data_IF_610353560399
#
_entry.id   IF_610353560399
#
_cell.length_a   1.000
_cell.length_b   1.000
_cell.length_c   1.000
_cell.angle_alpha   90.00
_cell.angle_beta   90.00
_cell.angle_gamma   90.00
#
_symmetry.space_group_name_H-M   'P 1'
#
loop_
_entity.id
_entity.type
_entity.pdbx_description
1 polymer ?
#
# COMPACT_ATOMS: atom_id res chain seq x y z
N UNK A 1 -1.58 22.88 -1.34
CA UNK A 1 -1.96 21.83 -1.06
C UNK A 1 -1.01 20.58 -1.54
N UNK A 2 -0.65 20.33 -0.74
CA UNK A 2 0.42 19.03 -1.20
C UNK A 2 -0.35 17.88 -1.20
N UNK A 3 -0.28 17.15 -2.40
CA UNK A 3 -1.09 15.81 -2.74
C UNK A 3 0.24 14.87 -2.06
N UNK A 4 0.68 14.93 -0.63
CA UNK A 4 2.00 14.11 -0.62
C UNK A 4 1.59 14.15 1.52
N UNK A 5 1.57 13.54 2.20
CA UNK A 5 2.39 13.91 3.67
C UNK A 5 4.05 13.71 3.83
N UNK A 6 3.89 14.35 4.68
CA UNK A 6 5.29 15.12 5.03
C UNK A 6 5.55 14.97 6.22
N UNK A 7 5.80 13.52 6.95
CA UNK A 7 5.91 13.77 8.13
C UNK A 7 7.06 13.86 8.63
N UNK A 8 7.14 14.40 10.11
CA UNK A 8 8.55 14.74 10.78
C UNK A 8 9.98 13.57 10.88
N UNK A 9 9.59 12.59 10.40
CA UNK A 9 11.00 11.69 9.91
C UNK A 9 11.13 11.94 8.68
N UNK A 10 10.27 12.40 7.90
CA UNK A 10 11.28 13.12 6.43
C UNK A 10 12.54 14.02 6.83
N UNK A 11 12.39 14.79 7.77
CA UNK A 11 13.39 16.07 8.26
C UNK A 11 14.48 15.66 9.02
N UNK A 12 14.66 14.09 9.17
CA UNK A 12 15.97 13.53 9.37
C UNK A 12 16.52 12.77 8.38
N UNK A 13 15.72 12.60 6.69
CA UNK A 13 16.75 12.17 6.02
C UNK A 13 17.71 13.22 5.47
N UNK A 14 18.53 12.54 4.41
CA UNK A 14 19.47 13.25 3.66
C UNK A 14 19.33 14.72 2.97
N UNK A 15 17.93 14.73 1.97
CA UNK A 15 18.07 16.22 1.84
C UNK A 15 17.57 17.46 2.71
N UNK A 16 16.94 16.88 3.74
CA UNK A 16 16.33 17.89 4.49
C UNK A 16 17.58 18.05 5.22
N UNK A 17 18.36 17.32 5.75
CA UNK A 17 19.50 17.73 6.61
C UNK A 17 20.70 19.10 5.48
N UNK A 18 20.36 18.07 4.36
CA UNK A 18 21.11 19.51 3.41
C UNK A 18 20.69 20.69 2.98
N UNK A 19 19.74 20.78 3.09
CA UNK A 19 18.77 22.06 2.94
C UNK A 19 19.13 22.87 4.50
N UNK A 20 18.80 21.95 5.83
CA UNK A 20 18.88 22.97 7.09
C UNK A 20 20.52 23.02 7.36
N UNK A 21 21.71 22.27 6.74
CA UNK A 21 23.03 22.80 6.36
C UNK A 21 23.19 24.24 5.58
N UNK A 22 22.45 24.27 4.52
CA UNK A 22 22.70 25.74 3.51
C UNK A 22 22.18 26.63 4.05
N UNK A 23 20.53 26.23 4.89
CA UNK A 23 20.31 27.33 5.75
C UNK A 23 20.86 27.99 6.45
N UNK A 24 21.85 27.46 7.48
CA UNK A 24 22.27 27.85 8.74
C UNK A 24 24.00 28.32 8.10
N UNK A 25 24.41 27.56 7.19
CA UNK A 25 25.84 27.74 6.64
C UNK A 25 26.17 28.71 5.77
N UNK A 26 25.08 28.65 4.66
CA UNK A 26 25.28 29.96 3.74
C UNK A 26 23.95 30.38 3.36
N UNK A 27 23.58 31.18 4.43
CA UNK A 27 22.23 31.55 4.23
C UNK A 27 21.44 32.74 2.49
N UNK A 28 22.97 33.66 2.39
CA UNK A 28 23.09 34.35 1.22
C UNK A 28 22.89 33.94 0.18
N UNK A 29 23.25 32.56 0.05
CA UNK A 29 23.46 31.73 -0.93
C UNK A 29 22.15 30.60 -1.37
N UNK A 30 21.46 30.57 -0.67
CA UNK A 30 20.41 29.57 -0.30
C UNK A 30 19.62 29.52 -1.09
N UNK A 31 19.37 30.55 -1.63
CA UNK A 31 18.11 30.72 -3.05
C UNK A 31 18.87 30.20 -4.47
N UNK A 32 19.89 29.95 -4.57
CA UNK A 32 21.25 29.82 -5.63
C UNK A 32 21.01 28.41 -5.44
N UNK A 33 21.12 27.78 -4.11
CA UNK A 33 21.32 26.23 -3.75
C UNK A 33 20.11 25.55 -3.80
N UNK A 34 18.35 26.29 -4.04
CA UNK A 34 17.25 25.21 -3.53
C UNK A 34 16.44 25.67 -4.51
N UNK A 35 15.91 24.99 -5.46
CA UNK A 35 14.54 24.60 -6.21
C UNK A 35 13.32 25.77 -6.20
N UNK A 36 13.27 26.10 -4.88
CA UNK A 36 12.61 27.41 -4.50
C UNK A 36 11.13 26.88 -3.60
N UNK A 37 9.83 27.68 -3.72
CA UNK A 37 8.44 27.06 -3.24
C UNK A 37 7.70 27.53 -4.42
N UNK A 38 6.66 26.73 -4.99
CA UNK A 38 5.68 27.05 -5.53
C UNK A 38 3.88 26.87 -4.93
N UNK A 39 3.50 28.03 -4.88
CA UNK A 39 2.28 28.19 -4.65
C UNK A 39 1.06 28.53 -5.83
N UNK A 40 -0.13 27.09 -5.64
CA UNK A 40 -1.03 27.01 -6.12
C UNK A 40 -2.20 28.70 -5.40
N UNK A 41 -2.70 29.06 -6.32
CA UNK A 41 -3.23 30.11 -5.56
C UNK A 41 -4.48 30.83 -6.78
N UNK A 42 -5.31 30.80 -5.81
CA UNK A 42 -6.95 31.72 -6.48
C UNK A 42 -6.96 32.80 -7.23
N UNK A 43 -6.01 33.22 -6.41
CA UNK A 43 -5.39 34.76 -7.54
C UNK A 43 -4.02 35.23 -6.75
N UNK A 44 -3.66 36.38 -7.63
CA UNK A 44 -1.89 36.80 -7.04
C UNK A 44 -1.67 38.46 -7.69
N UNK A 45 -1.88 39.19 -7.10
CA UNK A 45 -1.57 40.80 -7.55
C UNK A 45 -0.20 41.34 -6.70
N UNK A 46 0.46 41.72 -7.67
CA UNK A 46 1.27 42.79 -7.74
C UNK A 46 1.27 43.83 -6.50
N UNK A 47 1.32 44.34 -5.73
CA UNK A 47 1.42 45.72 -5.14
C UNK A 47 2.48 46.22 -5.11
N UNK A 48 2.77 47.19 -6.35
CA UNK A 48 3.30 48.32 -6.60
C UNK A 48 4.57 49.02 -5.62
N UNK A 49 2.97 49.27 -4.44
CA UNK A 49 3.33 50.52 -3.85
C UNK A 49 4.33 49.84 -2.69
N UNK A 50 4.48 48.51 -1.83
CA UNK A 50 4.94 47.86 -1.37
C UNK A 50 5.66 46.80 -1.59
N UNK A 51 5.65 47.05 -2.60
CA UNK A 51 7.02 45.51 -3.22
C UNK A 51 6.68 44.39 -2.97
N UNK A 52 4.92 43.64 -2.94
CA UNK A 52 4.70 42.64 -2.49
C UNK A 52 3.70 42.27 -3.61
N UNK A 53 3.85 40.87 -3.45
CA UNK A 53 2.57 40.03 -4.07
C UNK A 53 1.69 39.58 -2.96
N UNK A 54 0.91 40.31 -3.43
CA UNK A 54 -0.89 39.50 -2.63
C UNK A 54 -1.34 38.25 -2.96
N UNK A 55 -0.97 36.86 -2.45
CA UNK A 55 -1.61 35.96 -2.92
C UNK A 55 -2.59 35.09 -1.87
N UNK A 56 -4.23 35.51 -2.54
CA UNK A 56 -5.13 34.84 -2.30
C UNK A 56 -5.30 33.33 -2.85
N UNK A 57 -5.66 32.61 -1.25
CA UNK A 57 -5.90 31.31 -0.94
C UNK A 57 -7.20 30.91 -1.16
N UNK A 58 -8.04 29.94 -1.56
CA UNK A 58 -9.50 29.65 -1.01
C UNK A 58 -9.82 29.16 0.26
N UNK A 59 -11.18 29.53 1.01
CA UNK A 59 -11.00 29.13 1.73
C UNK A 59 -11.39 27.94 2.03
N UNK A 60 -11.11 26.98 3.29
CA UNK A 60 -11.09 25.57 3.43
C UNK A 60 -12.62 25.47 3.53
N UNK A 61 -12.99 25.04 1.89
CA UNK A 61 -14.35 24.46 2.23
C UNK A 61 -14.15 22.47 2.56
N UNK A 62 -14.31 21.69 3.50
CA UNK A 62 -14.03 21.12 3.81
C UNK A 62 -12.93 20.20 3.99
N UNK A 63 -12.84 18.95 4.05
CA UNK A 63 -11.44 18.10 4.59
C UNK A 63 -10.29 18.42 3.48
N UNK A 64 -10.85 19.45 2.25
CA UNK A 64 -9.71 19.97 1.69
C UNK A 64 -9.12 21.20 1.22
N UNK A 65 -8.02 21.77 1.51
CA UNK A 65 -7.97 23.23 0.53
C UNK A 65 -7.08 22.90 -0.95
N UNK A 66 -7.99 23.98 -1.47
CA UNK A 66 -7.77 24.01 -3.24
C UNK A 66 -6.21 24.12 -3.60
N UNK A 67 -5.83 25.41 -2.69
CA UNK A 67 -4.42 26.02 -3.05
C UNK A 67 -3.90 26.17 -1.87
N UNK A 68 -2.61 26.00 -2.01
CA UNK A 68 -1.31 26.21 -1.14
C UNK A 68 -0.51 25.68 -1.56
N UNK A 69 0.85 25.15 -1.19
CA UNK A 69 1.93 24.91 -1.31
C UNK A 69 2.00 23.24 -2.34
N UNK A 70 2.21 23.61 -3.96
CA UNK A 70 1.96 22.05 -4.69
C UNK A 70 3.88 21.47 -4.83
N UNK A 71 4.70 22.06 -4.37
CA UNK A 71 6.19 22.07 -4.98
C UNK A 71 6.67 22.64 -3.39
N UNK A 72 8.09 22.45 -3.12
CA UNK A 72 8.95 22.75 -2.14
C UNK A 72 8.39 22.91 -0.87
N UNK A 73 7.42 21.75 -0.21
CA UNK A 73 6.64 21.67 0.92
C UNK A 73 7.80 21.47 2.05
N UNK A 74 8.81 20.17 1.57
CA UNK A 74 10.05 20.09 2.42
C UNK A 74 11.25 21.15 2.79
N UNK A 75 11.73 22.11 1.43
CA UNK A 75 12.22 23.31 1.90
C UNK A 75 11.65 24.62 3.07
N UNK A 76 10.18 24.45 2.36
CA UNK A 76 9.20 25.21 3.44
C UNK A 76 9.29 24.73 5.14
N UNK A 77 8.96 23.50 5.27
CA UNK A 77 9.20 22.74 6.50
C UNK A 77 10.79 22.69 7.06
N UNK A 78 11.61 22.59 6.26
CA UNK A 78 12.79 22.27 6.87
C UNK A 78 13.14 23.77 7.45
N UNK A 79 12.88 24.46 6.55
CA UNK A 79 13.23 26.56 6.54
C UNK A 79 12.90 26.97 7.70
N UNK A 80 11.18 26.75 8.02
CA UNK A 80 10.93 27.10 9.01
C UNK A 80 11.34 26.41 10.12
N UNK A 81 11.59 25.10 10.03
CA UNK A 81 12.40 24.28 11.83
C UNK A 81 13.34 25.16 12.52
N UNK A 82 14.67 24.96 10.66
CA UNK A 82 15.59 25.27 10.94
C UNK A 82 16.01 27.06 11.71
N UNK A 83 15.15 27.63 10.86
CA UNK A 83 14.83 28.98 11.42
C UNK A 83 14.61 29.25 13.07
N UNK A 84 13.43 28.72 13.32
CA UNK A 84 12.97 28.63 14.70
C UNK A 84 13.95 28.36 15.37
N UNK A 85 14.81 27.08 15.45
CA UNK A 85 15.68 26.34 16.32
C UNK A 85 17.06 27.40 16.20
N UNK A 86 17.36 27.81 15.78
CA UNK A 86 18.31 28.97 15.09
C UNK A 86 18.03 30.47 16.14
N UNK A 87 17.10 30.71 16.07
CA UNK A 87 16.46 32.14 16.83
C UNK A 87 16.89 31.70 18.40
N UNK A 88 16.44 30.74 18.64
CA UNK A 88 16.44 29.83 20.50
C UNK A 88 17.84 29.18 20.34
N UNK A 89 18.92 29.29 19.87
CA UNK A 89 20.47 29.10 20.30
C UNK A 89 20.61 30.27 20.91
N UNK A 90 22.24 30.30 21.51
CA UNK A 90 23.14 30.89 22.22
C UNK A 90 23.20 31.68 21.19
N UNK A 91 23.65 31.96 19.68
CA UNK A 91 24.22 32.21 18.61
C UNK A 91 23.54 32.45 17.21
N UNK A 92 22.22 32.65 17.32
CA UNK A 92 21.34 32.84 16.18
C UNK A 92 22.15 33.49 14.64
N UNK A 93 21.70 32.37 13.90
CA UNK A 93 22.34 32.88 12.42
C UNK A 93 21.18 34.26 12.10
N UNK A 94 21.74 35.28 11.78
CA UNK A 94 21.18 35.88 10.94
C UNK A 94 20.62 35.60 9.70
N UNK A 95 19.81 35.41 9.17
CA UNK A 95 18.85 35.64 8.06
C UNK A 95 18.50 36.77 6.84
N UNK A 96 18.97 38.08 7.32
CA UNK A 96 18.27 39.24 6.66
C UNK A 96 18.65 38.77 5.20
N UNK A 97 19.61 38.83 4.53
CA UNK A 97 19.81 38.36 3.93
C UNK A 97 19.44 36.95 2.83
N UNK A 98 18.54 36.19 3.33
CA UNK A 98 18.29 35.10 3.33
C UNK A 98 17.02 35.26 2.31
N UNK A 99 17.33 34.15 0.81
CA UNK A 99 16.29 34.36 0.16
C UNK A 99 15.24 32.78 -0.51
N UNK A 100 14.16 32.81 -0.50
CA UNK A 100 13.94 31.59 -1.31
C UNK A 100 13.00 32.15 -2.73
N UNK A 101 13.09 31.05 -3.46
CA UNK A 101 12.64 31.91 -4.55
C UNK A 101 11.03 30.77 -4.70
N UNK A 102 10.33 31.58 -4.84
CA UNK A 102 8.95 31.51 -4.93
C UNK A 102 8.11 32.03 -6.33
N UNK A 103 7.92 30.68 -6.72
CA UNK A 103 6.65 30.81 -7.57
C UNK A 103 5.31 30.69 -7.53
N UNK A 104 4.36 31.69 -7.88
CA UNK A 104 2.91 31.76 -7.58
C UNK A 104 2.17 30.99 -9.28
N UNK A 105 1.09 30.35 -9.09
CA UNK A 105 0.29 30.05 -10.19
C UNK A 105 -0.67 30.45 -9.60
N UNK A 106 -1.69 31.01 -10.40
CA UNK A 106 -3.07 31.36 -10.50
C UNK A 106 -4.29 31.08 -11.31
N UNK A 107 -5.28 31.33 -11.22
CA UNK A 107 -6.24 30.27 -12.15
C UNK A 107 -7.14 28.86 -12.10
N UNK A 108 -6.23 28.42 -12.07
CA UNK A 108 -6.01 26.90 -12.09
C UNK A 108 -7.44 26.60 -10.79
N UNK A 109 -8.79 26.46 -11.54
CA UNK A 109 -9.62 25.55 -10.82
C UNK A 109 -9.71 24.18 -10.94
N UNK A 110 -9.41 23.85 -11.99
CA UNK A 110 -9.75 22.14 -12.02
C UNK A 110 -8.97 21.32 -10.77
N UNK A 111 -9.54 19.99 -10.15
CA UNK A 111 -8.63 19.24 -9.45
C UNK A 111 -7.52 18.68 -9.89
N UNK A 112 -7.82 17.94 -10.85
CA UNK A 112 -7.09 17.17 -12.12
C UNK A 112 -5.78 17.56 -12.64
N UNK A 113 -6.06 19.17 -12.91
CA UNK A 113 -5.15 20.37 -13.37
C UNK A 113 -3.99 20.87 -12.24
N UNK A 114 -4.35 20.91 -11.21
CA UNK A 114 -4.05 21.03 -9.77
C UNK A 114 -3.13 19.84 -9.52
N UNK A 115 -3.34 18.60 -9.67
CA UNK A 115 -2.80 17.34 -9.39
C UNK A 115 -1.83 17.06 -10.44
N UNK A 116 -1.64 17.29 -11.68
CA UNK A 116 -1.10 17.25 -13.03
C UNK A 116 0.03 18.52 -12.91
N UNK A 117 -0.18 19.72 -12.60
CA UNK A 117 0.73 20.58 -12.48
C UNK A 117 1.72 19.85 -10.78
N UNK A 118 1.07 19.84 -9.73
CA UNK A 118 1.99 19.22 -8.65
C UNK A 118 2.88 18.15 -9.35
N UNK A 119 2.74 17.25 -9.91
CA UNK A 119 3.20 16.20 -10.11
C UNK A 119 4.36 16.33 -11.24
N UNK A 120 3.99 17.34 -11.90
CA UNK A 120 4.88 17.77 -13.33
C UNK A 120 6.03 18.29 -12.55
N UNK A 121 6.19 19.19 -11.26
CA UNK A 121 6.71 20.24 -10.93
C UNK A 121 7.61 19.13 -9.83
N UNK A 122 7.17 18.58 -9.05
CA UNK A 122 7.57 17.73 -8.03
C UNK A 122 8.98 16.50 -8.70
N UNK A 123 10.02 17.54 -9.15
CA UNK A 123 11.43 16.85 -9.09
C UNK A 123 12.26 15.97 -8.36
N UNK A 124 12.01 16.26 -7.27
CA UNK A 124 13.08 15.17 -6.26
C UNK A 124 12.38 13.42 -6.20
N UNK A 125 10.85 13.56 -6.65
CA UNK A 125 9.67 12.06 -5.88
C UNK A 125 9.35 12.44 -7.25
N UNK A 126 8.48 11.42 -8.19
CA UNK A 126 7.12 11.81 -8.76
C UNK A 126 6.19 11.08 -7.89
N UNK A 127 5.40 12.17 -8.18
CA UNK A 127 3.90 11.84 -7.53
C UNK A 127 3.30 10.80 -8.28
N UNK A 128 2.91 9.77 -7.40
CA UNK A 128 2.77 8.12 -7.56
C UNK A 128 1.31 8.19 -8.46
N UNK A 129 0.36 7.69 -9.57
CA UNK A 129 -1.05 7.40 -9.84
C UNK A 129 -1.95 7.30 -8.71
N UNK A 130 -1.22 6.30 -7.54
CA UNK A 130 -2.25 6.25 -6.48
C UNK A 130 -2.47 7.56 -5.61
N UNK A 131 -1.31 8.46 -5.85
CA UNK A 131 -1.44 9.80 -5.13
C UNK A 131 -2.51 10.36 -5.47
N UNK A 132 -2.51 10.56 -6.63
CA UNK A 132 -3.34 11.27 -7.50
C UNK A 132 -4.60 10.83 -7.62
N UNK A 133 -4.97 9.37 -7.41
CA UNK A 133 -6.30 9.30 -7.20
C UNK A 133 -6.61 9.09 -6.29
N UNK A 134 -5.81 9.22 -5.19
CA UNK A 134 -6.26 9.32 -3.89
C UNK A 134 -7.26 10.71 -3.62
N UNK A 135 -5.56 11.64 -4.15
CA UNK A 135 -6.29 13.54 -4.08
C UNK A 135 -7.64 13.43 -4.53
N UNK A 136 -8.06 12.76 -5.39
CA UNK A 136 -9.07 13.13 -6.41
C UNK A 136 -10.17 12.29 -6.08
N UNK A 137 -9.85 11.85 -4.97
CA UNK A 137 -11.36 11.11 -4.23
C UNK A 137 -11.92 9.75 -4.87
N UNK A 138 -10.75 9.21 -5.85
CA UNK A 138 -10.95 8.13 -6.91
C UNK A 138 -11.70 6.83 -5.86
N UNK A 139 -10.48 6.97 -4.39
CA UNK A 139 -11.04 5.63 -3.62
C UNK A 139 -11.93 5.86 -2.30
N UNK A 140 -12.74 7.01 -2.61
CA UNK A 140 -13.60 7.38 -1.39
C UNK A 140 -14.87 5.78 -1.67
N UNK A 141 -15.46 5.12 -2.61
CA UNK A 141 -16.29 4.44 -2.49
C UNK A 141 -15.30 3.12 -1.45
N UNK A 142 -14.47 3.31 -1.89
CA UNK A 142 -13.69 1.42 -1.76
C UNK A 142 -13.01 2.12 0.24
N UNK A 143 -13.19 3.24 0.40
CA UNK A 143 -12.93 3.36 1.90
C UNK A 143 -14.24 3.60 2.36
N UNK A 144 -14.86 3.66 2.22
CA UNK A 144 -16.23 3.50 2.57
C UNK A 144 -16.15 1.92 2.92
N UNK A 145 -16.68 1.22 1.50
CA UNK A 145 -16.83 0.05 1.78
C UNK A 145 -16.42 -0.69 2.87
N UNK A 146 -14.53 -0.12 3.10
CA UNK A 146 -13.53 -0.80 4.04
C UNK A 146 -14.02 -0.33 6.10
N UNK A 147 -14.50 0.56 5.96
CA UNK A 147 -15.11 0.98 7.05
C UNK A 147 -13.67 1.37 8.11
N UNK A 148 -13.72 0.90 9.21
CA UNK A 148 -12.36 0.88 10.25
C UNK A 148 -11.33 0.47 9.22
N UNK A 149 -11.39 -0.62 8.52
CA UNK A 149 -9.82 -1.18 8.01
C UNK A 149 -9.31 -0.03 6.83
N UNK A 150 -10.01 0.80 6.62
CA UNK A 150 -9.33 1.97 5.74
C UNK A 150 -7.69 2.68 6.63
N UNK A 151 -7.98 2.88 8.03
CA UNK A 151 -7.31 2.70 8.91
C UNK A 151 -5.53 2.00 8.80
N UNK A 152 -5.91 0.87 8.62
CA UNK A 152 -4.88 0.16 8.26
C UNK A 152 -3.59 0.52 7.18
N UNK A 153 -4.39 1.47 5.78
CA UNK A 153 -3.62 2.06 4.63
C UNK A 153 -3.25 3.56 5.02
N UNK A 154 -2.05 3.05 4.07
CA UNK A 154 -1.41 4.62 3.86
C UNK A 154 -1.67 5.22 2.72
N UNK A 155 -3.46 5.70 2.41
CA UNK A 155 -3.17 6.25 1.34
C UNK A 155 -2.58 7.28 0.69
N UNK A 156 -2.20 8.79 1.38
CA UNK A 156 -1.34 9.39 0.67
C UNK A 156 0.13 8.84 0.58
N UNK A 157 1.16 9.20 -0.68
CA UNK A 157 2.22 8.98 -0.51
C UNK A 157 2.83 9.42 0.58
N UNK A 158 4.27 8.44 0.88
CA UNK A 158 4.73 9.13 2.53
C UNK A 158 3.66 9.30 3.95
N UNK A 159 2.74 8.57 3.71
CA UNK A 159 2.02 8.79 4.81
C UNK A 159 2.11 7.64 6.30
N UNK A 160 2.70 8.16 7.43
CA UNK A 160 3.27 7.29 7.97
C UNK A 160 2.21 7.29 9.41
N UNK A 161 1.98 5.86 10.02
CA UNK A 161 1.27 6.38 11.42
C UNK A 161 2.07 6.69 12.75
N UNK A 162 1.49 7.13 13.37
CA UNK A 162 2.35 7.96 14.67
C UNK A 162 1.75 7.18 15.68
N UNK A 163 3.20 6.39 16.33
CA UNK A 163 2.89 5.86 17.61
C UNK A 163 2.39 6.76 18.52
N UNK A 164 0.98 6.38 19.39
CA UNK A 164 0.70 7.34 20.39
C UNK A 164 1.42 7.73 21.34
N UNK A 165 2.40 6.34 22.13
CA UNK A 165 3.11 6.65 23.12
C UNK A 165 4.65 6.89 22.73
N UNK A 166 5.67 7.11 21.75
CA UNK A 166 6.58 7.21 21.63
C UNK A 166 6.73 8.30 20.74
N UNK A 167 5.31 8.78 19.82
CA UNK A 167 5.67 9.86 19.03
C UNK A 167 6.66 9.53 17.34
N UNK A 168 6.96 8.21 17.43
CA UNK A 168 7.28 7.79 16.22
C UNK A 168 6.68 7.65 15.10
N UNK A 169 7.31 7.92 13.83
CA UNK A 169 6.37 7.44 12.72
C UNK A 169 6.66 6.75 12.21
N UNK A 170 6.06 5.48 11.80
CA UNK A 170 6.34 4.21 11.04
C UNK A 170 5.49 4.12 10.02
N UNK A 171 5.79 3.52 8.93
CA UNK A 171 4.79 3.16 7.37
C UNK A 171 3.42 2.56 7.43
N UNK A 172 2.85 2.72 7.33
CA UNK A 172 1.61 1.90 7.39
C UNK A 172 1.87 0.41 6.69
N UNK A 173 1.12 -0.78 7.17
CA UNK A 173 1.90 -1.89 6.35
C UNK A 173 1.47 -1.68 5.09
N UNK A 174 0.33 -0.98 4.73
CA UNK A 174 -0.55 -1.36 3.60
C UNK A 174 -0.51 -0.47 2.50
N UNK A 175 -0.34 -0.60 1.62
CA UNK A 175 -0.51 0.50 0.59
C UNK A 175 -1.44 0.60 -0.51
N UNK A 176 -2.58 1.65 -1.02
CA UNK A 176 -3.71 1.26 -2.19
C UNK A 176 -3.42 0.10 -3.04
N UNK A 177 -2.04 0.09 -3.31
CA UNK A 177 -1.91 -0.70 -4.73
C UNK A 177 -2.04 -2.06 -3.84
N UNK A 178 -1.50 -2.46 -2.85
CA UNK A 178 -1.58 -4.24 -2.08
C UNK A 178 -2.69 -4.10 -1.84
N UNK A 179 -4.15 -3.14 -1.02
CA UNK A 179 -5.36 -3.56 -0.96
C UNK A 179 -6.16 -4.40 -2.12
N UNK A 180 -5.86 -3.11 -3.31
CA UNK A 180 -6.66 -3.81 -4.57
C UNK A 180 -5.68 -4.84 -4.85
N UNK A 181 -4.74 -5.26 -4.94
CA UNK A 181 -4.06 -6.05 -5.06
C UNK A 181 -5.04 -7.62 -4.52
N UNK A 182 -5.54 -7.59 -3.49
CA UNK A 182 -6.08 -8.54 -2.28
C UNK A 182 -7.26 -8.63 -3.05
N UNK A 183 -8.16 -7.53 -3.42
CA UNK A 183 -9.34 -7.71 -4.04
C UNK A 183 -9.28 -7.80 -4.97
N UNK A 184 -8.27 -7.29 -5.93
CA UNK A 184 -8.46 -8.22 -7.67
C UNK A 184 -8.70 -9.67 -7.90
N UNK A 185 -8.35 -10.25 -6.76
CA UNK A 185 -8.03 -11.91 -7.36
C UNK A 185 -9.24 -12.67 -7.59
N UNK A 186 -10.41 -11.44 -6.88
CA UNK A 186 -11.59 -11.80 -6.32
C UNK A 186 -12.74 -10.95 -7.31
N UNK A 187 -12.20 -10.27 -8.55
CA UNK A 187 -12.71 -9.36 -9.46
C UNK A 187 -13.41 -10.51 -10.15
N UNK A 188 -14.49 -9.88 -10.84
CA UNK A 188 -15.43 -10.68 -11.74
C UNK A 188 -15.33 -11.44 -12.51
N UNK A 189 -13.86 -10.25 -13.54
CA UNK A 189 -13.36 -10.45 -14.72
C UNK A 189 -12.72 -11.43 -15.01
N UNK A 190 -12.35 -12.19 -13.88
CA UNK A 190 -10.67 -13.21 -13.19
C UNK A 190 -11.76 -14.75 -13.45
N UNK A 191 -13.16 -14.61 -14.25
CA UNK A 191 -13.59 -16.16 -14.12
C UNK A 191 -14.80 -16.31 -12.93
N UNK A 192 -15.75 -15.73 -12.54
CA UNK A 192 -16.36 -15.91 -11.27
C UNK A 192 -17.60 -17.05 -12.13
N UNK A 193 -18.02 -17.96 -11.39
CA UNK A 193 -19.06 -19.08 -11.83
C UNK A 193 -20.47 -17.51 -11.47
N UNK A 194 -21.05 -17.42 -12.61
CA UNK A 194 -22.45 -16.97 -12.93
C UNK A 194 -23.58 -17.96 -12.07
N UNK A 195 -24.66 -16.98 -12.23
CA UNK A 195 -25.58 -18.18 -11.02
C UNK A 195 -26.31 -18.67 -12.26
N UNK A 196 -26.58 -18.74 -13.62
CA UNK A 196 -27.01 -19.86 -14.89
C UNK A 196 -25.87 -20.87 -14.83
N UNK A 197 -25.19 -21.37 -14.03
CA UNK A 197 -24.15 -21.69 -14.25
C UNK A 197 -22.99 -21.84 -15.29
N UNK A 198 -23.02 -20.60 -16.07
CA UNK A 198 -22.12 -20.37 -17.24
C UNK A 198 -20.53 -19.70 -16.45
N UNK A 199 -19.50 -19.85 -17.05
CA UNK A 199 -18.48 -19.05 -16.61
C UNK A 199 -17.94 -18.11 -17.56
N UNK A 200 -17.44 -16.83 -17.42
CA UNK A 200 -16.26 -16.53 -18.11
C UNK A 200 -14.68 -16.91 -18.31
N UNK A 201 -14.64 -17.43 -19.29
CA UNK A 201 -12.99 -18.32 -19.12
C UNK A 201 -12.30 -17.85 -18.08
N UNK A 202 -11.59 -18.83 -17.49
CA UNK A 202 -10.64 -18.42 -16.08
C UNK A 202 -9.68 -17.73 -16.36
N UNK A 203 -9.52 -16.84 -16.23
CA UNK A 203 -8.32 -15.42 -16.44
C UNK A 203 -7.13 -16.10 -15.15
N UNK A 204 -5.87 -15.96 -15.67
CA UNK A 204 -4.91 -15.84 -14.56
C UNK A 204 -5.09 -14.29 -13.79
N UNK A 205 -4.96 -14.38 -12.20
CA UNK A 205 -4.78 -13.38 -11.38
C UNK A 205 -3.57 -12.91 -10.80
N UNK A 206 -2.61 -13.90 -11.64
CA UNK A 206 -0.85 -13.95 -11.17
C UNK A 206 -0.52 -12.16 -11.68
N UNK A 207 -1.28 -11.25 -11.98
CA UNK A 207 -0.71 -9.70 -12.38
C UNK A 207 -0.99 -9.55 -11.09
N UNK A 208 -1.88 -9.90 -9.62
CA UNK A 208 -1.68 -9.22 -8.83
C UNK A 208 -0.68 -9.42 -7.83
N UNK A 209 -0.47 -9.71 -7.63
CA UNK A 209 1.30 -10.88 -7.50
C UNK A 209 2.54 -10.36 -8.08
N UNK A 210 2.55 -10.18 -8.92
CA UNK A 210 3.65 -8.97 -10.07
C UNK A 210 3.65 -7.47 -10.12
N UNK A 211 2.24 -7.33 -10.05
CA UNK A 211 2.52 -5.68 -11.01
C UNK A 211 1.35 -5.12 -9.35
N UNK A 212 2.11 -5.02 -8.30
CA UNK A 212 1.62 -4.37 -6.74
C UNK A 212 1.37 -2.84 -7.42
N UNK A 213 2.39 -2.45 -8.19
CA UNK A 213 2.41 -1.17 -8.38
C UNK A 213 1.66 -0.04 -9.31
N UNK A 214 0.73 -1.43 -10.03
CA UNK A 214 0.08 -0.88 -11.20
C UNK A 214 -1.79 -1.28 -11.06
N UNK A 215 -2.01 -1.28 -9.72
CA UNK A 215 -3.30 -2.06 -9.12
C UNK A 215 -4.19 -0.55 -9.29
N UNK A 216 -3.84 0.48 -8.91
CA UNK A 216 -4.38 1.72 -9.18
C UNK A 216 -4.92 2.09 -10.52
N UNK A 217 -4.07 1.92 -11.88
CA UNK A 217 -4.38 1.66 -13.09
C UNK A 217 -5.36 0.93 -13.72
N UNK A 218 -5.61 -0.57 -12.87
CA UNK A 218 -6.71 -1.39 -13.04
C UNK A 218 -7.92 -0.72 -12.30
N UNK A 219 -7.95 -0.16 -11.42
CA UNK A 219 -8.88 0.18 -10.90
C UNK A 219 -9.71 1.61 -11.14
N UNK A 220 -9.29 2.33 -11.88
CA UNK A 220 -9.33 3.16 -12.39
C UNK A 220 -9.82 2.86 -14.08
N UNK A 221 -9.59 1.90 -14.28
CA UNK A 221 -9.85 1.49 -16.04
C UNK A 221 -11.36 1.13 -15.85
N UNK A 222 -12.17 2.21 -17.05
CA UNK A 222 -13.54 2.25 -17.42
C UNK A 222 -14.04 0.76 -17.63
N UNK A 223 -12.95 -0.64 -17.89
CA UNK A 223 -13.51 -1.64 -18.41
C UNK A 223 -13.62 -2.53 -17.08
N UNK A 224 -12.57 -1.96 -16.52
CA UNK A 224 -13.23 -2.91 -14.35
C UNK A 224 -14.08 -1.88 -13.68
N UNK A 225 -14.56 -1.16 -13.95
CA UNK A 225 -15.24 0.09 -12.87
C UNK A 225 -16.93 -1.18 -12.16
N UNK A 226 -16.93 -1.52 -13.44
CA UNK A 226 -18.48 -2.13 -12.96
C UNK A 226 -17.83 -3.53 -12.17
N UNK A 227 -16.76 -4.40 -12.49
CA UNK A 227 -16.72 -5.47 -11.20
C UNK A 227 -15.50 -4.99 -10.08
N UNK A 228 -15.25 -3.85 -9.81
CA UNK A 228 -15.13 -3.01 -9.05
C UNK A 228 -16.15 -3.06 -7.49
N UNK A 229 -17.46 -2.24 -8.61
CA UNK A 229 -18.47 -1.85 -7.72
C UNK A 229 -19.06 -3.14 -7.32
N UNK A 230 -19.02 -4.19 -7.89
CA UNK A 230 -19.59 -5.83 -7.79
C UNK A 230 -19.08 -6.11 -6.40
N UNK A 231 -17.55 -6.25 -5.97
CA UNK A 231 -16.74 -6.23 -5.10
C UNK A 231 -17.36 -5.36 -3.64
N UNK A 232 -17.30 -4.05 -3.84
CA UNK A 232 -17.24 -3.61 -2.38
C UNK A 232 -18.71 -3.90 -1.22
N UNK A 233 -19.46 -4.85 -1.97
CA UNK A 233 -20.40 -5.38 -0.60
C UNK A 233 -19.52 -6.33 0.59
N UNK A 234 -18.73 -6.91 -0.17
CA UNK A 234 -17.70 -8.39 -0.09
C UNK A 234 -16.30 -7.52 0.00
N UNK A 235 -15.49 -6.44 0.21
CA UNK A 235 -14.44 -6.03 0.91
C UNK A 235 -14.41 -6.50 2.14
N UNK A 236 -14.82 -5.83 3.22
CA UNK A 236 -14.53 -6.23 4.66
C UNK A 236 -14.40 -7.71 4.51
N UNK A 237 -15.44 -8.69 4.44
CA UNK A 237 -14.98 -10.49 3.92
C UNK A 237 -13.82 -10.78 3.07
N UNK A 238 -14.05 -10.07 2.58
CA UNK A 238 -12.43 -10.47 1.92
C UNK A 238 -11.37 -9.87 2.51
N UNK A 239 -10.82 -8.81 2.65
CA UNK A 239 -9.77 -8.10 3.96
C UNK A 239 -9.74 -9.39 5.06
N UNK A 240 -10.95 -9.58 5.71
CA UNK A 240 -11.03 -10.58 6.82
C UNK A 240 -10.75 -12.02 6.61
N UNK A 241 -10.99 -12.83 5.47
CA UNK A 241 -10.55 -14.23 4.81
C UNK A 241 -8.95 -14.19 4.27
N UNK A 242 -8.16 -12.54 4.24
CA UNK A 242 -6.87 -12.53 4.13
C UNK A 242 -6.06 -12.81 5.73
N UNK A 243 -7.03 -12.28 6.64
CA UNK A 243 -6.27 -12.27 8.00
C UNK A 243 -6.81 -13.77 8.28
N UNK A 244 -7.68 -14.42 7.76
CA UNK A 244 -8.18 -16.00 8.42
C UNK A 244 -7.74 -16.71 7.83
N UNK A 245 -6.85 -16.84 6.52
CA UNK A 245 -6.14 -17.89 6.11
C UNK A 245 -4.55 -17.21 6.67
N UNK A 246 -4.40 -16.53 6.71
CA UNK A 246 -2.68 -16.18 7.61
C UNK A 246 -3.08 -16.65 8.72
N UNK A 247 -4.19 -16.33 9.63
CA UNK A 247 -3.97 -17.10 11.03
C UNK A 247 -4.19 -19.02 10.84
N UNK A 248 -4.47 -19.20 9.75
CA UNK A 248 -4.85 -21.12 10.26
C UNK A 248 -3.28 -21.75 9.51
N UNK A 249 -2.71 -21.02 8.54
CA UNK A 249 -1.74 -21.49 7.89
C UNK A 249 -0.75 -22.25 8.01
N UNK A 250 -0.33 -21.85 9.49
CA UNK A 250 0.46 -22.97 10.03
C UNK A 250 -0.35 -24.35 10.92
N UNK A 251 -1.88 -23.91 11.70
CA UNK A 251 -2.45 -25.37 11.49
C UNK A 251 -2.00 -26.15 10.49
N UNK A 252 -3.20 -25.73 9.56
CA UNK A 252 -3.35 -26.18 7.94
C UNK A 252 -1.91 -27.24 7.19
N UNK A 253 -0.74 -26.06 7.90
CA UNK A 253 0.38 -27.14 7.44
C UNK A 253 0.50 -28.11 8.39
N UNK A 254 0.48 -28.31 9.83
CA UNK A 254 0.82 -29.00 10.51
C UNK A 254 -0.31 -30.40 10.21
N UNK A 255 -1.52 -30.29 10.24
CA UNK A 255 -2.25 -30.99 9.65
C UNK A 255 -2.24 -31.88 8.01
N UNK A 256 -1.30 -30.90 6.97
CA UNK A 256 -1.14 -31.48 6.02
C UNK A 256 0.06 -32.15 6.92
N UNK A 257 1.11 -32.37 6.98
CA UNK A 257 2.14 -33.51 7.57
C UNK A 257 1.71 -34.24 8.50
N UNK A 258 0.59 -34.01 8.95
CA UNK A 258 0.24 -35.42 10.15
C UNK A 258 -0.68 -36.20 8.58
N UNK A 259 -0.99 -36.03 7.66
CA UNK A 259 -1.51 -36.84 6.47
C UNK A 259 -1.19 -37.63 5.80
N UNK A 260 -0.04 -36.45 5.16
CA UNK A 260 0.65 -36.87 3.66
C UNK A 260 1.95 -37.14 4.37
N UNK A 261 2.52 -37.40 5.24
CA UNK A 261 3.80 -36.97 6.01
C UNK A 261 4.63 -35.55 6.13
N UNK A 262 5.81 -35.51 6.79
CA UNK A 262 6.58 -34.58 6.79
C UNK A 262 7.14 -34.01 5.40
N UNK A 263 6.94 -32.88 5.19
CA UNK A 263 7.99 -32.06 4.19
C UNK A 263 9.04 -31.64 4.36
N UNK A 264 10.40 -32.30 4.41
CA UNK A 264 11.51 -31.95 5.27
C UNK A 264 11.82 -30.61 5.36
N UNK A 265 11.46 -29.95 6.67
CA UNK A 265 11.57 -29.04 6.80
C UNK A 265 11.20 -27.42 5.80
N UNK A 266 10.24 -27.40 5.33
CA UNK A 266 9.78 -26.43 4.50
C UNK A 266 9.95 -25.00 5.32
N UNK A 267 10.41 -25.13 6.55
CA UNK A 267 10.66 -24.02 7.30
C UNK A 267 12.13 -23.36 7.11
N UNK A 268 13.37 -24.33 6.76
CA UNK A 268 14.14 -24.08 6.11
C UNK A 268 14.71 -24.01 5.20
N UNK A 269 13.85 -24.33 4.35
CA UNK A 269 14.21 -24.09 3.00
C UNK A 269 14.61 -22.88 2.45
N UNK A 270 15.56 -22.45 1.38
CA UNK A 270 15.48 -21.48 0.74
C UNK A 270 15.53 -20.97 -0.40
N UNK A 271 14.74 -20.22 -0.55
CA UNK A 271 14.90 -20.09 -2.06
C UNK A 271 15.86 -19.66 -2.77
N UNK A 272 16.13 -19.32 -4.02
CA UNK A 272 17.27 -19.23 -5.16
C UNK A 272 18.20 -18.21 -4.38
N UNK A 273 17.25 -17.28 -4.29
CA UNK A 273 18.37 -15.84 -3.35
C UNK A 273 18.37 -16.09 -1.99
N UNK A 274 18.58 -17.17 -1.53
CA UNK A 274 18.66 -17.79 0.12
C UNK A 274 17.91 -16.87 0.74
N UNK A 275 16.94 -16.63 0.65
CA UNK A 275 15.62 -16.11 1.44
C UNK A 275 14.97 -17.16 2.08
N UNK A 276 14.22 -17.32 3.31
CA UNK A 276 13.22 -18.23 3.88
C UNK A 276 12.22 -18.13 3.10
N UNK A 277 11.41 -19.68 2.72
CA UNK A 277 10.36 -19.23 2.18
C UNK A 277 8.88 -19.15 3.35
N UNK A 278 9.25 -19.64 4.86
CA UNK A 278 8.42 -19.39 5.39
C UNK A 278 9.39 -18.98 6.73
N UNK A 279 8.54 -18.22 7.35
CA UNK A 279 9.76 -18.06 8.95
C UNK A 279 8.63 -18.14 10.09
N UNK A 280 8.60 -19.45 10.85
CA UNK A 280 8.22 -19.61 11.95
C UNK A 280 8.87 -18.86 12.78
N UNK A 281 8.02 -18.57 13.99
CA UNK A 281 8.29 -17.84 15.14
C UNK A 281 9.58 -18.48 15.84
N UNK A 282 9.46 -19.60 15.53
CA UNK A 282 10.72 -20.64 16.38
C UNK A 282 11.99 -20.49 15.70
N UNK A 283 12.16 -20.15 14.61
CA UNK A 283 13.52 -19.92 13.86
C UNK A 283 14.11 -18.69 13.32
N UNK A 284 12.95 -17.65 13.73
CA UNK A 284 13.25 -16.33 13.58
C UNK A 284 14.91 -15.89 14.35
N UNK A 285 14.84 -16.28 15.79
CA UNK A 285 15.83 -15.86 16.20
C UNK A 285 17.23 -16.68 15.78
N UNK A 286 17.38 -17.23 14.74
CA UNK A 286 18.43 -18.33 14.65
C UNK A 286 18.37 -17.17 13.01
N UNK A 287 17.59 -16.90 12.19
CA UNK A 287 17.65 -16.13 10.77
C UNK A 287 17.81 -15.30 11.01
N UNK A 288 17.72 -14.09 11.96
CA UNK A 288 17.82 -12.62 12.30
C UNK A 288 19.53 -12.35 12.54
N UNK A 289 19.71 -13.47 12.89
CA UNK A 289 21.32 -12.35 13.20
C UNK A 289 22.38 -11.71 12.36
N UNK A 290 21.44 -10.91 11.49
CA UNK A 290 22.13 -10.36 10.18
C UNK A 290 21.31 -9.14 9.74
N UNK A 291 20.02 -9.56 9.98
CA UNK A 291 18.87 -8.56 9.68
C UNK A 291 18.61 -7.70 10.94
N UNK A 292 18.27 -6.19 11.03
CA UNK A 292 17.88 -5.44 11.67
C UNK A 292 16.75 -5.74 12.50
N UNK A 293 16.80 -7.18 13.30
CA UNK A 293 15.70 -7.72 12.97
C UNK A 293 15.02 -7.56 14.94
N UNK A 294 15.27 -6.14 15.11
CA UNK A 294 14.83 -5.28 16.48
C UNK A 294 13.15 -5.21 16.96
N UNK A 295 12.35 -5.36 15.89
CA UNK A 295 10.99 -5.16 16.57
C UNK A 295 10.35 -6.51 15.41
N UNK A 296 10.36 -6.92 14.81
CA UNK A 296 9.84 -8.55 14.34
C UNK A 296 9.30 -9.59 15.33
N UNK A 297 10.97 -9.12 15.71
CA UNK A 297 11.36 -11.09 16.92
C UNK A 297 10.89 -10.87 17.80
N UNK A 298 10.35 -10.06 18.62
CA UNK A 298 9.19 -10.13 20.30
C UNK A 298 8.24 -10.47 19.84
N UNK A 299 7.35 -11.04 18.89
CA UNK A 299 6.41 -10.93 18.82
C UNK A 299 5.87 -12.43 18.91
N UNK A 300 5.57 -13.55 19.94
CA UNK A 300 5.01 -14.93 19.58
C UNK A 300 4.37 -15.07 18.78
N UNK A 301 3.37 -14.08 18.75
CA UNK A 301 2.18 -14.13 17.67
C UNK A 301 1.92 -12.52 16.68
N UNK A 302 1.75 -12.57 15.85
CA UNK A 302 1.85 -11.59 15.26
C UNK A 302 0.00 -11.30 14.93
N UNK A 303 -0.51 -9.90 15.70
CA UNK A 303 -1.95 -9.57 15.01
C UNK A 303 -2.46 -9.42 13.84
N UNK A 304 -3.16 -9.58 12.98
CA UNK A 304 -3.87 -9.12 11.94
C UNK A 304 -4.37 -7.89 11.96
N UNK A 305 -4.88 -7.04 10.72
CA UNK A 305 -5.11 -6.04 10.60
C UNK A 305 -6.33 -5.66 10.41
N UNK A 306 -6.91 -7.15 9.45
CA UNK A 306 -8.87 -6.68 9.55
C UNK A 306 -9.28 -7.97 10.31
N UNK A 307 -9.02 -8.10 11.26
CA UNK A 307 -9.95 -8.96 12.19
C UNK A 307 -9.26 -8.92 13.62
N UNK A 308 -9.33 -9.47 14.25
CA UNK A 308 -9.04 -9.78 16.11
C UNK A 308 -7.70 -11.26 15.41
N UNK A 309 -7.62 -11.52 14.44
CA UNK A 309 -7.13 -13.12 14.28
C UNK A 309 -5.47 -12.29 14.63
N UNK A 310 -4.73 -13.83 15.20
CA UNK A 310 -3.18 -14.17 15.18
C UNK A 310 -2.60 -14.80 14.47
N UNK A 311 -1.73 -14.36 14.01
CA UNK A 311 -0.53 -15.34 13.01
C UNK A 311 0.59 -16.13 13.94
N UNK A 312 0.79 -17.05 13.79
CA UNK A 312 1.89 -17.68 14.50
C UNK A 312 2.89 -17.56 13.44
N UNK A 313 2.62 -17.21 12.17
CA UNK A 313 3.86 -17.20 11.27
C UNK A 313 4.34 -15.77 11.51
N UNK A 314 5.40 -15.06 11.18
CA UNK A 314 5.55 -13.57 11.37
C UNK A 314 5.76 -13.00 10.13
N UNK A 315 5.74 -14.07 9.02
CA UNK A 315 6.02 -13.81 7.68
C UNK A 315 5.17 -14.68 7.03
N UNK A 316 4.58 -14.63 5.86
CA UNK A 316 4.26 -15.75 4.76
C UNK A 316 4.50 -14.65 3.18
N UNK A 317 4.65 -15.52 2.54
CA UNK A 317 5.21 -15.03 1.67
C UNK A 317 3.81 -14.49 0.29
N UNK A 318 3.97 -13.82 -0.07
CA UNK A 318 2.69 -13.19 -1.38
C UNK A 318 2.48 -14.15 -2.24
N UNK A 319 3.59 -14.90 -2.87
CA UNK A 319 3.44 -16.10 -3.69
C UNK A 319 2.91 -17.24 -3.54
N UNK A 320 2.44 -17.49 -1.92
CA UNK A 320 1.71 -18.52 -1.56
C UNK A 320 0.60 -17.81 -1.18
N UNK A 321 -0.08 -17.07 -0.32
CA UNK A 321 -1.15 -16.16 -0.04
C UNK A 321 -2.13 -15.53 -1.39
N UNK A 322 -1.22 -15.34 -2.33
CA UNK A 322 -2.14 -14.59 -3.46
C UNK A 322 -2.90 -16.56 -4.27
N UNK A 323 -2.11 -17.39 -4.92
CA UNK A 323 -2.34 -18.61 -5.33
C UNK A 323 -3.48 -19.05 -4.60
N UNK A 324 -2.58 -19.25 -3.16
CA UNK A 324 -3.91 -19.66 -2.42
C UNK A 324 -5.55 -19.37 -2.12
N UNK A 325 -5.37 -17.66 -1.96
CA UNK A 325 -6.28 -17.18 -2.19
C UNK A 325 -7.38 -17.01 -3.53
N UNK A 326 -6.47 -16.35 -4.15
CA UNK A 326 -6.92 -16.82 -5.51
C UNK A 326 -8.44 -18.32 -5.72
N UNK A 327 -7.76 -18.97 -5.53
CA UNK A 327 -8.30 -20.32 -5.85
C UNK A 327 -10.03 -20.25 -5.26
N UNK A 328 -10.25 -19.21 -4.16
CA UNK A 328 -11.38 -19.22 -3.32
C UNK A 328 -12.34 -18.73 -3.97
N UNK A 329 -11.47 -17.95 -4.91
CA UNK A 329 -13.23 -17.75 -5.88
C UNK A 329 -14.00 -18.32 -6.68
N UNK A 330 -13.49 -19.78 -6.79
CA UNK A 330 -14.45 -20.57 -6.72
C UNK A 330 -15.52 -20.95 -5.94
N UNK A 331 -15.48 -19.97 -5.02
CA UNK A 331 -16.78 -20.14 -4.04
C UNK A 331 -17.35 -18.71 -4.19
N UNK A 332 -17.33 -17.92 -5.22
CA UNK A 332 -17.68 -16.80 -5.71
C UNK A 332 -18.69 -17.46 -6.93
N UNK A 333 -20.17 -16.63 -6.79
CA UNK A 333 -21.10 -16.79 -7.72
C UNK A 333 -21.54 -15.03 -7.80
N UNK A 334 -21.69 -15.00 -9.52
CA UNK A 334 -22.35 -13.90 -9.81
C UNK A 334 -23.58 -14.14 -10.10
N UNK A 335 -24.79 -13.05 -9.47
CA UNK A 335 -25.92 -12.99 -9.75
C UNK A 335 -26.35 -12.40 -11.32
N UNK A 336 -27.55 -12.51 -11.82
CA UNK A 336 -28.15 -12.05 -12.79
C UNK A 336 -27.98 -10.15 -12.87
N UNK A 337 -28.39 -9.62 -11.43
CA UNK A 337 -27.85 -8.53 -11.20
C UNK A 337 -26.57 -7.86 -11.26
N UNK A 338 -25.83 -8.69 -11.30
CA UNK A 338 -24.36 -8.81 -11.24
C UNK A 338 -23.76 -8.58 -9.85
N UNK A 339 -24.62 -8.71 -8.36
CA UNK A 339 -23.97 -9.12 -7.28
C UNK A 339 -23.03 -10.26 -6.68
N UNK A 340 -22.72 -9.73 -6.31
CA UNK A 340 -21.41 -10.97 -5.72
C UNK A 340 -21.65 -11.43 -4.17
N UNK A 341 -21.97 -12.83 -4.35
CA UNK A 341 -21.81 -13.15 -2.82
C UNK A 341 -21.26 -14.98 -2.92
N UNK A 342 -21.28 -15.36 -1.28
CA UNK A 342 -20.30 -16.63 -1.42
C UNK A 342 -21.09 -17.58 -1.91
N UNK A 343 -20.81 -18.69 -2.68
CA UNK A 343 -21.69 -19.91 -2.89
C UNK A 343 -21.67 -21.01 -1.04
N UNK A 344 -21.03 -20.98 -0.85
CA UNK A 344 -19.87 -21.40 0.74
C UNK A 344 -19.45 -20.49 1.70
N UNK A 345 -19.53 -20.30 2.75
CA UNK A 345 -18.64 -19.89 3.49
C UNK A 345 -17.43 -20.32 3.24
N UNK A 346 -16.49 -19.12 3.05
CA UNK A 346 -14.71 -19.64 2.46
C UNK A 346 -13.94 -19.77 3.84
N UNK A 347 -14.37 -19.60 5.24
CA UNK A 347 -13.38 -19.60 6.60
C UNK A 347 -14.27 -21.13 6.07
N UNK A 348 -15.24 -21.69 6.91
CA UNK A 348 -15.81 -23.18 7.10
C UNK A 348 -14.75 -24.65 5.86
N UNK A 349 -15.39 -23.37 4.47
CA UNK A 349 -14.21 -24.12 3.56
C UNK A 349 -13.01 -24.57 3.58
N UNK A 350 -12.34 -23.57 4.00
CA UNK A 350 -10.73 -23.54 4.37
C UNK A 350 -10.91 -24.93 5.97
N UNK A 351 -11.20 -24.58 6.68
CA UNK A 351 -11.48 -25.14 7.74
C UNK A 351 -11.24 -26.71 7.60
N UNK A 352 -12.45 -27.00 6.90
CA UNK A 352 -12.17 -28.72 6.07
C UNK A 352 -11.28 -28.99 5.33
N UNK A 353 -11.23 -28.04 4.01
CA UNK A 353 -10.27 -28.32 3.08
C UNK A 353 -9.03 -28.23 2.82
N UNK A 354 -8.54 -27.22 4.16
CA UNK A 354 -6.84 -26.52 3.85
C UNK A 354 -6.02 -27.26 3.44
N UNK A 355 -5.75 -28.48 4.54
CA UNK A 355 -5.10 -29.51 4.21
C UNK A 355 -4.72 -30.43 3.14
N UNK A 356 -5.22 -30.31 1.85
CA UNK A 356 -5.68 -30.71 0.60
C UNK A 356 -4.89 -29.61 -0.29
N UNK A 357 -5.64 -28.56 0.28
CA UNK A 357 -5.17 -27.04 -0.64
C UNK A 357 -3.89 -26.92 -0.17
N UNK A 358 -3.28 -27.07 0.72
CA UNK A 358 -1.61 -27.02 0.97
C UNK A 358 -0.63 -28.00 0.51
N UNK A 359 -1.33 -29.54 0.63
CA UNK A 359 -0.72 -30.28 -0.71
C UNK A 359 -0.64 -29.83 -2.11
N UNK A 360 -1.59 -29.27 -2.70
CA UNK A 360 -1.57 -28.75 -3.75
C UNK A 360 -0.49 -27.91 -4.34
N UNK A 361 -0.50 -26.85 -2.98
CA UNK A 361 0.13 -25.68 -3.14
C UNK A 361 1.70 -26.28 -3.15
N UNK A 362 2.14 -26.75 -2.16
CA UNK A 362 3.61 -27.64 -1.73
C UNK A 362 3.74 -28.73 -3.29
N UNK A 363 3.20 -29.46 -3.79
CA UNK A 363 3.37 -29.74 -4.91
C UNK A 363 3.74 -29.52 -6.54
N UNK A 364 2.95 -27.71 -5.89
CA UNK A 364 3.58 -26.63 -7.17
C UNK A 364 4.71 -26.53 -6.72
N UNK A 365 4.95 -26.19 -5.11
CA UNK A 365 5.92 -26.05 -5.01
C UNK A 365 7.67 -26.34 -5.49
N UNK A 366 7.20 -27.43 -5.25
CA UNK A 366 8.39 -28.30 -5.39
C UNK A 366 9.05 -28.89 -7.12
N UNK A 367 7.71 -28.25 -8.09
CA UNK A 367 7.90 -28.59 -9.13
C UNK A 367 8.63 -27.50 -10.02
N UNK A 368 8.85 -26.23 -9.03
CA UNK A 368 9.20 -24.94 -9.12
C UNK A 368 10.13 -24.87 -8.34
N UNK A 369 11.36 -26.21 -7.51
CA UNK A 369 12.11 -25.63 -6.92
C UNK A 369 12.01 -24.43 -6.14
N UNK A 370 10.65 -24.13 -5.34
CA UNK A 370 10.42 -23.46 -4.57
C UNK A 370 11.31 -21.69 -4.67
N UNK A 371 11.03 -21.83 -6.40
CA UNK A 371 10.83 -20.36 -6.90
C UNK A 371 10.21 -19.53 -6.49
N UNK A 372 10.48 -18.64 -5.71
CA UNK A 372 9.01 -17.80 -5.25
C UNK A 372 8.41 -16.90 -6.34
N UNK A 373 9.61 -16.33 -6.71
CA UNK A 373 8.79 -15.47 -8.45
C UNK A 373 8.24 -16.08 -9.40
N UNK A 374 8.72 -17.14 -9.48
CA UNK A 374 7.86 -18.30 -10.70
C UNK A 374 6.70 -18.55 -9.95
N UNK A 375 6.51 -19.16 -8.30
CA UNK A 375 5.45 -19.53 -8.11
C UNK A 375 4.33 -18.68 -7.90
N UNK A 376 4.71 -17.11 -7.77
CA UNK A 376 3.92 -16.03 -7.88
C UNK A 376 3.42 -15.03 -9.27
N UNK A 377 4.08 -15.59 -10.13
CA UNK A 377 4.03 -15.27 -11.47
C UNK A 377 3.33 -16.29 -12.25
N UNK A 378 3.50 -17.63 -11.99
CA UNK A 378 3.31 -18.96 -13.56
C UNK A 378 1.60 -19.08 -12.96
N UNK A 379 0.94 -18.69 -14.45
CA UNK A 379 -0.27 -18.36 -14.77
C UNK A 379 -1.07 -19.88 -14.30
N UNK A 380 -0.58 -21.24 -14.75
CA UNK A 380 -0.69 -22.56 -14.39
C UNK A 380 -0.56 -22.95 -12.78
N UNK A 381 0.31 -22.08 -11.97
CA UNK A 381 0.29 -22.61 -11.10
C UNK A 381 -1.14 -22.29 -10.07
N UNK A 382 -1.99 -20.86 -10.45
CA UNK A 382 -2.67 -20.03 -10.57
C UNK A 382 -4.35 -21.07 -10.42
N UNK A 383 -3.69 -21.32 -11.87
CA UNK A 383 -5.45 -22.31 -12.45
C UNK A 383 -5.52 -23.78 -11.65
N UNK A 384 -4.03 -24.30 -11.31
CA UNK A 384 -4.00 -25.14 -10.54
C UNK A 384 -4.57 -25.42 -9.11
N UNK A 385 -4.25 -24.50 -8.52
CA UNK A 385 -4.74 -24.08 -6.99
C UNK A 385 -6.36 -24.31 -7.24
N UNK A 386 -7.36 -23.31 -8.42
CA UNK A 386 -8.41 -22.59 -8.80
C UNK A 386 -9.16 -23.92 -9.11
N UNK A 387 -8.42 -25.16 -9.67
CA UNK A 387 -9.30 -26.42 -10.12
C UNK A 387 -9.54 -27.29 -9.42
N UNK A 388 -8.34 -27.33 -8.22
CA UNK A 388 -8.52 -28.53 -6.66
C UNK A 388 -9.48 -27.92 -6.12
N UNK A 389 -10.03 -26.29 -5.67
CA UNK A 389 -11.01 -25.95 -4.88
C UNK A 389 -12.46 -26.55 -5.91
N UNK A 390 -12.27 -26.49 -7.22
CA UNK A 390 -13.52 -26.82 -7.59
C UNK A 390 -14.09 -28.28 -7.50
N UNK A 391 -12.87 -29.06 -7.52
CA UNK A 391 -13.07 -30.35 -6.81
C UNK A 391 -13.52 -30.97 -5.84
N UNK A 392 -13.24 -30.45 -4.50
CA UNK A 392 -13.49 -29.99 -3.27
C UNK A 392 -14.81 -29.45 -3.25
N UNK A 393 -15.42 -28.70 -4.45
CA UNK A 393 -16.76 -28.23 -3.89
C UNK A 393 -18.21 -29.69 -4.19
N UNK A 394 -17.65 -30.70 -5.53
CA UNK A 394 -18.48 -31.88 -5.58
C UNK A 394 -18.43 -32.76 -4.74
#
# INVERSE_FOLDING_TARGET
VNVREHPESLLRKRIPKNIAYSVLNDPEDFHLKNGGVCILAEDAVYDEKKEEVVVTLSNFTGSYALHGVIDGFTTTAVVKDTVKRSLNSEKPVDFSESYVSVSVISGVTSRPEMARIAAARSTGTSVTDTTIANWDHEFDTLKTAMGDYKRAVGWPQNAEHKDPETGYGYKYVYSPNKILARLYIFHPNQGIMKSDGTRTGLRSCCIASSANGNMTEKYLNPNFKAGWKALLPLVPQILELWDYVESKFYEMYTDYNKEFGPVDSIFSLKNAQGGFVFWPVKNLTKATRGVRASKLVRAERRDLYFSNYTSQMPHIHDSFLFPFLSALRALLIQDADGTLRWSKDPKKFIDTNGKYLMETLFGLMENIQYDMTLMGKSPKSWKKMHVEVEKLLK
#
